data_IF_060293549363
#
_entry.id   IF_060293549363
#
_cell.length_a   1.000
_cell.length_b   1.000
_cell.length_c   1.000
_cell.angle_alpha   90.00
_cell.angle_beta   90.00
_cell.angle_gamma   90.00
#
_symmetry.space_group_name_H-M   'P 1'
#
loop_
_entity.id
_entity.type
_entity.pdbx_description
1 polymer ?
#
# COMPACT_ATOMS: atom_id res chain seq x y z
N UNK A 1 -61.23 -42.93 -5.97
CA UNK A 1 -60.61 -42.30 -5.20
C UNK A 1 -58.74 -43.02 -6.05
N UNK A 2 -57.96 -42.37 -6.04
CA UNK A 2 -56.70 -42.57 -6.00
C UNK A 2 -55.96 -41.68 -6.40
N UNK A 3 -55.16 -40.17 -5.17
CA UNK A 3 -54.39 -39.44 -5.20
C UNK A 3 -53.12 -40.19 -5.47
N UNK A 4 -52.45 -39.44 -6.49
CA UNK A 4 -50.80 -40.04 -6.75
C UNK A 4 -50.33 -39.25 -5.65
N UNK A 5 -49.83 -40.14 -5.05
CA UNK A 5 -48.61 -39.18 -3.92
C UNK A 5 -47.30 -37.90 -4.54
N UNK A 6 -47.61 -37.01 -4.31
CA UNK A 6 -46.25 -36.31 -4.58
C UNK A 6 -45.10 -36.57 -3.95
N UNK A 7 -44.07 -37.31 -4.92
CA UNK A 7 -42.48 -37.19 -4.66
C UNK A 7 -42.31 -36.08 -4.49
N UNK A 8 -41.65 -35.92 -3.15
CA UNK A 8 -40.65 -34.96 -2.74
C UNK A 8 -39.50 -34.97 -3.35
N UNK A 9 -38.77 -34.63 -4.00
CA UNK A 9 -37.82 -34.44 -5.11
C UNK A 9 -37.07 -33.61 -3.96
N UNK A 10 -36.07 -34.02 -3.00
CA UNK A 10 -35.34 -33.87 -2.31
C UNK A 10 -34.06 -32.99 -3.42
N UNK A 11 -33.63 -31.96 -2.81
CA UNK A 11 -31.84 -31.24 -3.05
C UNK A 11 -31.87 -29.97 -3.74
N UNK A 12 -32.83 -29.16 -3.27
CA UNK A 12 -32.06 -28.09 -3.31
C UNK A 12 -32.02 -27.17 -1.89
N UNK A 13 -30.84 -27.93 -1.22
CA UNK A 13 -30.36 -27.43 0.12
C UNK A 13 -29.89 -25.79 -0.22
N UNK A 14 -30.99 -25.36 0.35
CA UNK A 14 -30.92 -23.55 0.72
C UNK A 14 -29.98 -23.11 0.49
N UNK A 15 -29.73 -22.39 -0.87
CA UNK A 15 -28.67 -21.63 -0.62
C UNK A 15 -27.35 -20.89 0.10
N UNK A 16 -28.49 -20.35 0.90
CA UNK A 16 -27.46 -20.03 2.43
C UNK A 16 -27.22 -20.70 3.31
N UNK A 17 -27.56 -21.68 3.62
CA UNK A 17 -27.23 -23.24 4.24
C UNK A 17 -25.98 -23.53 3.81
N UNK A 18 -25.63 -23.64 2.50
CA UNK A 18 -24.42 -23.83 1.62
C UNK A 18 -23.03 -22.61 2.01
N UNK A 19 -23.83 -21.11 1.56
CA UNK A 19 -22.97 -20.54 2.21
C UNK A 19 -22.29 -20.33 4.01
N UNK A 20 -23.43 -20.92 4.26
CA UNK A 20 -23.00 -20.50 5.85
C UNK A 20 -21.94 -21.69 6.20
N UNK A 21 -22.48 -23.30 5.64
CA UNK A 21 -21.27 -23.95 5.99
C UNK A 21 -19.90 -23.80 5.43
N UNK A 22 -20.25 -23.17 3.66
CA UNK A 22 -19.06 -22.79 3.34
C UNK A 22 -18.12 -21.72 4.50
N UNK A 23 -18.99 -20.90 4.76
CA UNK A 23 -18.28 -19.42 5.64
C UNK A 23 -17.58 -20.09 6.65
N UNK A 24 -18.27 -21.54 7.37
CA UNK A 24 -17.16 -22.29 8.71
C UNK A 24 -16.17 -22.81 8.58
N UNK A 25 -16.22 -22.84 6.82
CA UNK A 25 -14.75 -23.69 7.13
C UNK A 25 -13.45 -22.82 6.90
N UNK A 26 -12.54 -23.18 7.76
CA UNK A 26 -11.18 -22.45 8.29
C UNK A 26 -10.17 -21.93 6.85
N UNK A 27 -10.32 -20.85 6.47
CA UNK A 27 -9.35 -20.71 4.90
C UNK A 27 -8.45 -21.51 4.98
N UNK A 28 -7.77 -22.11 3.72
CA UNK A 28 -6.70 -22.63 3.76
C UNK A 28 -5.29 -21.78 4.09
N UNK A 29 -4.23 -22.46 4.65
CA UNK A 29 -3.51 -21.94 5.41
C UNK A 29 -2.55 -21.16 4.15
N UNK A 30 -2.13 -19.63 4.58
CA UNK A 30 -1.16 -19.04 3.62
C UNK A 30 -0.24 -19.43 2.75
N UNK A 31 -0.17 -19.48 1.81
CA UNK A 31 1.14 -20.36 0.87
C UNK A 31 2.13 -19.69 1.54
N UNK A 32 2.90 -19.82 1.65
CA UNK A 32 4.55 -18.98 1.94
C UNK A 32 4.95 -19.29 1.06
N UNK A 33 5.18 -18.77 -0.04
CA UNK A 33 6.40 -18.85 -1.38
C UNK A 33 7.51 -18.36 -0.68
N UNK A 34 8.73 -19.07 -0.88
CA UNK A 34 10.16 -18.97 -1.04
C UNK A 34 9.98 -17.40 -1.61
N UNK A 35 11.07 -16.46 -0.83
CA UNK A 35 11.41 -15.31 -1.26
C UNK A 35 11.73 -15.07 -2.61
N UNK A 36 11.59 -14.48 -3.58
CA UNK A 36 12.19 -14.19 -4.68
C UNK A 36 13.18 -13.42 -4.38
N UNK A 37 14.41 -13.83 -5.62
CA UNK A 37 15.67 -13.01 -4.92
C UNK A 37 15.83 -11.58 -5.43
N UNK A 38 14.50 -11.56 -6.03
CA UNK A 38 14.34 -9.82 -6.69
C UNK A 38 13.28 -8.96 -5.76
N UNK A 39 13.71 -7.84 -5.19
CA UNK A 39 12.60 -7.22 -4.81
C UNK A 39 11.72 -6.53 -6.03
N UNK A 40 10.55 -7.35 -5.35
CA UNK A 40 8.83 -6.75 -6.30
C UNK A 40 8.35 -5.63 -5.56
N UNK A 41 8.51 -4.45 -7.05
CA UNK A 41 8.00 -3.60 -6.66
C UNK A 41 6.47 -3.34 -7.59
N UNK A 42 5.51 -2.58 -6.52
CA UNK A 42 3.90 -2.95 -6.85
C UNK A 42 3.61 -1.39 -6.81
N UNK A 43 3.10 -0.81 -8.03
CA UNK A 43 2.53 0.45 -7.72
C UNK A 43 1.05 -0.05 -7.93
N UNK A 44 0.14 0.90 -7.49
CA UNK A 44 -1.31 0.97 -6.99
C UNK A 44 -1.88 2.35 -7.76
N UNK A 45 -2.50 2.01 -8.55
CA UNK A 45 -3.39 2.97 -9.04
C UNK A 45 -5.14 3.29 -8.55
N UNK A 46 -5.44 4.30 -9.20
CA UNK A 46 -6.85 4.64 -9.18
C UNK A 46 -7.33 5.68 -8.33
N UNK A 47 -8.69 6.03 -8.38
CA UNK A 47 -9.47 7.36 -8.51
C UNK A 47 -9.22 7.71 -7.24
N UNK A 48 -9.31 8.95 -7.10
CA UNK A 48 -9.46 9.75 -5.71
C UNK A 48 -10.77 8.91 -4.77
N UNK A 49 -10.59 8.14 -3.49
CA UNK A 49 -11.54 7.41 -2.89
C UNK A 49 -12.25 6.03 -2.95
N UNK A 50 -11.33 5.40 -3.75
CA UNK A 50 -11.34 4.18 -4.05
C UNK A 50 -10.89 3.40 -2.54
N UNK A 51 -10.02 3.88 -1.83
CA UNK A 51 -9.67 2.31 -0.80
C UNK A 51 -8.28 2.55 -1.55
N UNK A 52 -7.62 2.59 -1.81
CA UNK A 52 -6.32 2.64 -2.29
C UNK A 52 -5.31 2.15 -1.12
N UNK A 53 -4.84 3.75 -0.26
CA UNK A 53 -4.40 3.04 0.82
C UNK A 53 -4.89 2.42 1.80
N UNK A 54 -5.68 2.35 1.73
CA UNK A 54 -6.40 1.67 3.11
C UNK A 54 -6.67 0.38 2.52
N UNK A 55 -6.54 -0.54 1.45
CA UNK A 55 -6.02 -1.54 0.91
C UNK A 55 -4.62 -1.89 0.93
N UNK A 56 -3.62 -0.81 0.23
CA UNK A 56 -2.46 -1.06 0.64
C UNK A 56 -1.90 -0.75 1.99
N UNK A 57 -2.37 -0.27 2.90
CA UNK A 57 -1.58 -0.50 4.54
C UNK A 57 -2.40 -2.02 5.05
N UNK A 58 -3.47 -2.36 4.87
CA UNK A 58 -3.56 -3.57 5.20
C UNK A 58 -3.06 -4.54 4.88
N UNK A 59 -2.46 -4.99 2.89
CA UNK A 59 -2.20 -5.61 2.33
C UNK A 59 -0.59 -5.40 2.70
N UNK A 60 0.22 -4.32 3.41
CA UNK A 60 1.40 -4.24 4.11
C UNK A 60 1.82 -5.19 5.10
N UNK A 61 0.52 -4.52 5.92
CA UNK A 61 0.75 -5.40 7.77
C UNK A 61 0.71 -6.57 7.85
N UNK A 62 -0.34 -7.35 6.49
CA UNK A 62 0.08 -9.21 6.40
C UNK A 62 0.70 -9.38 5.78
N UNK A 63 1.66 -8.47 4.72
CA UNK A 63 2.66 -9.21 4.08
C UNK A 63 3.90 -9.30 5.24
N UNK A 64 3.92 -8.12 5.94
CA UNK A 64 5.09 -8.18 7.24
C UNK A 64 4.49 -8.73 8.42
N UNK A 65 3.87 -9.57 8.58
CA UNK A 65 2.95 -10.78 9.53
C UNK A 65 3.12 -11.84 8.79
N UNK A 66 3.52 -12.29 7.68
CA UNK A 66 4.37 -13.27 6.61
C UNK A 66 5.81 -13.38 6.97
N UNK A 67 5.90 -12.28 7.62
CA UNK A 67 7.58 -12.39 7.72
C UNK A 67 8.52 -11.69 6.69
N UNK A 68 7.73 -11.00 5.47
CA UNK A 68 7.88 -10.39 4.29
C UNK A 68 9.28 -8.51 4.80
N UNK A 69 9.74 -8.35 4.64
CA UNK A 69 10.43 -7.04 4.46
C UNK A 69 9.32 -6.18 3.57
N UNK A 70 8.54 -4.85 3.83
CA UNK A 70 7.76 -4.52 3.21
C UNK A 70 7.97 -2.69 3.46
N UNK A 71 7.97 -2.48 2.21
CA UNK A 71 8.19 -0.61 2.39
C UNK A 71 6.62 -0.61 1.98
N UNK A 72 6.32 0.51 2.04
CA UNK A 72 5.03 1.40 1.74
C UNK A 72 5.58 2.71 1.50
N UNK A 73 5.12 3.41 0.44
CA UNK A 73 5.21 5.02 0.13
C UNK A 73 4.15 5.38 -0.50
N UNK A 74 3.69 6.34 0.02
CA UNK A 74 2.53 7.23 -0.50
C UNK A 74 3.20 8.18 -1.50
N UNK A 75 2.71 8.01 -2.63
CA UNK A 75 3.31 8.85 -4.03
C UNK A 75 1.92 10.06 -4.33
N UNK A 76 0.87 10.10 -3.23
CA UNK A 76 0.20 11.41 -3.44
C UNK A 76 -0.08 12.36 -2.76
N UNK A 77 -0.35 13.19 -3.39
CA UNK A 77 0.32 15.32 -3.03
C UNK A 77 -0.04 15.19 -1.37
N UNK A 78 -1.60 14.53 -1.71
CA UNK A 78 -2.15 14.51 -0.32
C UNK A 78 -1.29 13.97 0.75
N UNK A 79 -0.42 13.06 0.45
CA UNK A 79 0.40 12.75 2.08
C UNK A 79 0.19 11.91 2.99
N UNK A 80 -1.54 11.27 2.86
CA UNK A 80 -1.61 10.45 4.31
C UNK A 80 -1.96 9.35 3.86
N UNK A 81 -1.39 8.35 3.00
CA UNK A 81 -1.26 6.65 2.64
C UNK A 81 -0.65 6.21 4.40
N UNK A 82 0.34 6.97 4.94
CA UNK A 82 0.82 6.40 6.09
C UNK A 82 0.30 6.67 7.24
N UNK A 83 -1.03 7.29 7.45
CA UNK A 83 -1.70 8.15 8.59
C UNK A 83 -2.38 6.87 9.12
N UNK A 84 -2.71 5.86 8.07
CA UNK A 84 -3.43 4.43 9.01
C UNK A 84 -2.52 3.72 9.26
N UNK A 85 -1.17 3.30 9.23
CA UNK A 85 -0.62 3.17 10.07
C UNK A 85 0.11 3.68 11.28
N UNK A 86 -0.11 5.06 11.21
CA UNK A 86 0.20 5.73 12.21
C UNK A 86 -0.68 6.55 13.72
N UNK A 87 -1.67 5.66 13.12
CA UNK A 87 -3.12 6.40 14.20
C UNK A 87 -3.73 7.93 14.06
N UNK A 88 -3.65 7.84 12.40
CA UNK A 88 -3.90 9.27 12.20
C UNK A 88 -2.75 10.27 11.51
N UNK A 89 -1.48 9.91 12.06
CA UNK A 89 -0.54 10.50 11.54
C UNK A 89 0.33 10.41 10.36
N UNK A 90 0.50 11.57 9.62
CA UNK A 90 1.37 11.05 8.47
C UNK A 90 2.64 11.11 8.90
N UNK A 91 3.97 10.18 8.46
CA UNK A 91 5.28 10.65 8.39
C UNK A 91 5.48 11.72 7.76
N UNK A 92 6.24 12.56 8.06
CA UNK A 92 7.20 13.63 7.61
C UNK A 92 7.48 13.48 6.17
N UNK A 93 7.18 14.05 5.06
CA UNK A 93 7.67 14.11 3.87
C UNK A 93 9.34 13.83 2.92
N UNK A 94 9.39 13.25 2.48
CA UNK A 94 10.45 13.43 1.95
C UNK A 94 11.04 14.68 1.24
N UNK A 95 10.31 15.27 0.82
CA UNK A 95 10.39 16.69 -0.11
C UNK A 95 10.79 17.61 0.86
N UNK A 96 9.44 17.84 2.22
CA UNK A 96 9.37 19.01 3.06
C UNK A 96 10.69 18.56 3.75
N UNK A 97 10.75 17.62 4.13
CA UNK A 97 12.16 17.00 5.21
C UNK A 97 13.30 17.88 4.80
N UNK A 98 13.77 17.24 3.59
CA UNK A 98 14.89 17.43 2.29
C UNK A 98 14.87 19.12 2.50
N UNK A 99 14.02 19.56 1.94
CA UNK A 99 13.93 21.09 2.18
C UNK A 99 13.97 21.83 3.37
N UNK A 100 13.32 21.62 4.25
CA UNK A 100 14.10 21.45 5.97
C UNK A 100 15.30 21.65 5.86
N UNK A 101 15.77 20.85 6.00
CA UNK A 101 17.25 20.23 6.03
C UNK A 101 18.13 21.45 5.71
N UNK A 102 18.23 21.06 4.26
CA UNK A 102 18.78 21.50 3.35
C UNK A 102 19.31 23.55 4.01
N UNK A 103 17.65 23.86 4.19
CA UNK A 103 17.33 25.11 4.82
C UNK A 103 18.98 25.48 5.92
N UNK A 104 18.31 24.26 6.97
CA UNK A 104 19.44 24.86 8.22
C UNK A 104 20.96 24.01 7.74
N UNK A 105 21.59 23.84 6.80
CA UNK A 105 22.86 23.20 6.27
C UNK A 105 22.41 21.97 6.60
N UNK A 106 22.28 21.01 7.00
CA UNK A 106 22.15 19.77 7.85
C UNK A 106 21.39 18.78 6.24
N UNK A 107 22.41 17.22 6.14
CA UNK A 107 22.41 16.12 5.36
C UNK A 107 21.07 15.75 6.25
N UNK A 108 20.38 15.30 4.89
CA UNK A 108 19.02 14.43 4.86
C UNK A 108 19.86 13.30 5.37
N UNK A 109 18.76 11.90 6.00
CA UNK A 109 19.25 11.06 6.41
C UNK A 109 17.91 9.99 6.12
N UNK A 110 17.98 8.77 5.69
CA UNK A 110 17.18 7.99 6.11
C UNK A 110 15.97 7.69 7.27
N UNK A 111 16.61 7.74 8.39
CA UNK A 111 15.74 7.73 9.96
C UNK A 111 15.07 9.36 9.86
N UNK A 112 15.34 10.24 9.01
CA UNK A 112 14.25 10.90 8.97
C UNK A 112 12.78 11.36 8.47
N UNK A 113 13.09 10.29 7.45
CA UNK A 113 11.76 9.45 6.42
C UNK A 113 11.52 8.28 6.29
N UNK A 114 12.21 7.60 7.12
CA UNK A 114 11.13 6.38 6.83
C UNK A 114 11.33 5.64 8.23
N UNK A 115 9.88 4.93 8.97
CA UNK A 115 9.35 4.94 10.01
C UNK A 115 8.94 3.60 9.99
N UNK A 116 8.87 2.67 11.01
CA UNK A 116 8.31 1.20 10.71
C UNK A 116 7.52 1.45 12.49
N UNK A 117 6.35 0.62 11.48
CA UNK A 117 4.87 0.08 12.36
C UNK A 117 4.32 -0.97 12.23
N UNK A 118 4.16 -2.00 12.92
CA UNK A 118 3.90 -3.23 12.61
C UNK A 118 4.75 -4.26 11.49
N UNK A 119 5.73 -4.32 11.76
CA UNK A 119 6.68 -4.90 10.92
C UNK A 119 6.81 -3.90 9.51
N UNK A 120 6.23 -2.69 8.97
CA UNK A 120 5.99 -2.22 8.11
C UNK A 120 6.79 -0.95 7.66
N UNK A 121 7.40 -0.87 6.86
CA UNK A 121 8.72 0.19 6.76
C UNK A 121 7.93 1.50 5.73
N UNK A 122 7.82 2.69 6.11
CA UNK A 122 6.78 3.47 5.69
C UNK A 122 7.30 5.01 5.80
N UNK A 123 6.96 5.67 4.38
CA UNK A 123 7.58 6.67 3.95
C UNK A 123 6.73 7.53 3.39
N UNK A 124 7.04 8.85 3.24
CA UNK A 124 5.41 9.40 2.66
C UNK A 124 6.36 10.42 1.41
N UNK A 125 6.14 10.25 0.39
CA UNK A 125 6.77 11.02 -0.92
C UNK A 125 7.28 12.79 -0.57
N UNK A 126 5.79 12.95 -0.77
CA UNK A 126 5.31 14.54 -0.54
C UNK A 126 5.16 15.00 -1.78
N UNK A 127 4.60 15.58 -2.32
CA UNK A 127 4.43 16.84 -3.27
C UNK A 127 4.66 18.30 -3.39
N UNK A 128 4.24 19.50 -4.30
CA UNK A 128 4.55 20.30 -3.68
C UNK A 128 3.44 21.22 -3.26
N UNK A 129 3.46 22.33 -2.73
CA UNK A 129 2.32 23.33 -1.99
C UNK A 129 0.89 22.98 -3.25
N UNK A 130 0.03 22.92 -2.56
CA UNK A 130 -1.63 22.77 -3.16
C UNK A 130 -1.69 24.21 -4.12
N UNK A 131 -1.55 24.35 -5.48
CA UNK A 131 -1.70 25.80 -5.94
C UNK A 131 -0.05 25.55 -6.69
N UNK A 132 0.72 25.00 -6.60
CA UNK A 132 2.00 25.78 -6.72
C UNK A 132 2.74 24.49 -7.32
N UNK A 133 3.51 24.59 -8.08
CA UNK A 133 4.67 23.69 -8.61
C UNK A 133 3.53 22.71 -9.71
N UNK A 134 4.39 21.39 -9.91
CA UNK A 134 3.67 20.42 -10.76
C UNK A 134 3.63 18.71 -9.88
N UNK A 135 2.75 18.03 -9.61
CA UNK A 135 2.55 16.80 -8.95
C UNK A 135 3.77 15.93 -9.44
N UNK A 136 3.31 15.85 -10.69
CA UNK A 136 4.82 14.68 -11.35
C UNK A 136 5.79 14.87 -11.30
N UNK A 137 6.43 16.06 -11.60
CA UNK A 137 7.72 16.54 -11.28
C UNK A 137 8.04 16.39 -9.62
N UNK A 138 6.93 16.53 -8.66
CA UNK A 138 7.48 16.05 -7.36
C UNK A 138 7.97 14.99 -6.98
N UNK A 139 7.25 13.87 -8.08
CA UNK A 139 7.20 12.81 -7.61
C UNK A 139 8.55 12.03 -8.24
N UNK A 140 8.96 12.56 -9.16
CA UNK A 140 10.16 12.72 -9.73
C UNK A 140 11.41 12.70 -8.39
N UNK A 141 11.34 14.36 -8.63
CA UNK A 141 12.28 14.58 -7.44
C UNK A 141 12.47 14.22 -6.12
N UNK A 142 11.07 13.64 -6.23
CA UNK A 142 11.18 12.57 -4.30
C UNK A 142 11.69 10.96 -4.58
N UNK A 143 11.57 10.69 -5.70
CA UNK A 143 12.17 9.59 -5.95
C UNK A 143 13.78 9.67 -6.18
N UNK A 144 14.40 10.57 -6.72
CA UNK A 144 15.56 11.21 -7.35
C UNK A 144 16.56 11.50 -5.71
N UNK A 145 15.89 11.87 -4.84
CA UNK A 145 16.16 12.17 -3.32
C UNK A 145 16.33 10.84 -2.85
N UNK A 146 15.26 9.55 -2.75
CA UNK A 146 15.29 8.45 -2.06
C UNK A 146 16.49 7.33 -2.77
N UNK A 147 16.84 7.48 -4.06
CA UNK A 147 18.13 6.85 -4.80
C UNK A 147 19.15 7.60 -4.45
N UNK A 148 19.43 8.64 -3.70
CA UNK A 148 20.42 9.14 -3.18
C UNK A 148 20.53 8.51 -2.36
N UNK A 149 19.77 8.13 -1.36
CA UNK A 149 19.62 7.16 0.32
C UNK A 149 19.47 6.28 0.19
N UNK A 150 20.02 5.68 -1.05
CA UNK A 150 20.01 4.28 -0.98
C UNK A 150 19.13 3.30 -1.47
N UNK A 151 18.38 3.68 -1.82
CA UNK A 151 16.70 2.82 -1.65
C UNK A 151 17.22 1.83 -2.18
N UNK A 152 17.47 1.57 -3.42
CA UNK A 152 18.22 0.00 -4.63
C UNK A 152 18.63 -0.81 -3.43
N UNK A 153 19.62 -0.21 -1.98
CA UNK A 153 20.42 -1.04 -1.00
C UNK A 153 19.19 -1.71 -0.25
N UNK A 154 18.39 -1.31 0.21
CA UNK A 154 17.44 -1.69 1.09
C UNK A 154 17.15 -2.71 1.29
N UNK A 155 16.88 -4.20 0.66
CA UNK A 155 16.79 -5.27 0.90
C UNK A 155 15.30 -5.64 1.16
N UNK A 156 14.63 -4.84 0.54
CA UNK A 156 13.23 -5.32 0.24
C UNK A 156 12.48 -6.96 0.02
N UNK A 157 11.88 -7.51 0.30
CA UNK A 157 11.12 -8.52 -0.12
C UNK A 157 10.07 -7.23 -1.36
N UNK A 158 8.91 -6.58 -0.92
CA UNK A 158 8.25 -5.85 -1.46
C UNK A 158 8.27 -3.79 -1.17
N UNK A 159 7.89 -3.46 -1.90
CA UNK A 159 7.73 -2.15 -1.89
C UNK A 159 6.61 -1.52 -2.70
N UNK A 160 5.73 -1.12 -2.17
CA UNK A 160 4.23 -1.04 -2.18
C UNK A 160 3.88 0.76 -2.64
N UNK A 161 3.48 0.86 -3.62
CA UNK A 161 3.57 2.59 -4.13
C UNK A 161 2.51 2.78 -4.45
N UNK A 162 1.44 3.74 -3.18
CA UNK A 162 -0.03 4.36 -3.34
C UNK A 162 -0.06 5.58 -3.85
N UNK A 163 -0.12 5.13 -5.39
CA UNK A 163 -0.08 6.97 -6.62
C UNK A 163 -1.47 6.90 -6.86
N UNK A 164 -1.38 8.79 -6.74
CA UNK A 164 -2.78 9.17 -7.37
C UNK A 164 -3.04 8.91 -8.91
N UNK A 165 -4.43 8.52 -8.81
CA UNK A 165 -4.69 8.07 -10.44
C UNK A 165 -5.58 8.67 -11.03
N UNK A 166 -5.93 10.03 -10.15
CA UNK A 166 -7.12 10.89 -11.27
C UNK A 166 -6.10 11.91 -12.26
N UNK A 167 -5.21 11.70 -12.25
CA UNK A 167 -4.21 12.58 -13.17
C UNK A 167 -2.99 12.15 -13.40
N UNK A 168 -2.86 11.70 -14.38
CA UNK A 168 -1.65 11.36 -15.18
C UNK A 168 -0.36 11.74 -15.92
N UNK A 169 0.11 12.08 -15.50
CA UNK A 169 1.85 12.92 -16.18
C UNK A 169 2.65 11.98 -16.25
N UNK A 170 3.62 12.29 -17.19
CA UNK A 170 5.31 11.93 -17.16
C UNK A 170 5.41 11.00 -16.04
N UNK A 171 5.10 12.30 -14.92
CA UNK A 171 6.02 11.84 -13.26
C UNK A 171 5.15 10.66 -12.59
N UNK A 172 3.77 10.08 -13.19
CA UNK A 172 3.46 9.13 -12.60
C UNK A 172 3.20 8.37 -13.02
N UNK A 173 4.48 7.74 -14.28
CA UNK A 173 4.93 6.89 -15.03
C UNK A 173 6.10 6.04 -14.88
N UNK A 174 6.85 6.50 -13.40
CA UNK A 174 8.07 5.88 -13.11
C UNK A 174 7.82 4.52 -12.71
#
# INVERSE_FOLDING_TARGET
>A
MNAVPGKPTSAQANMTDALRAEAAQEPDGILVGEAKSKTQVIAIYGKGGIGKSFTLANLSCMMAAQGKRVLLIGCDPKSDTTSLLFGGRSCPTIIETSSRKKAAGEPVSIGDVCFKRDGVFAMELGGPEVGRGCGGRGIIHGFELLEKLGFHEWDFDYVLLDFLGDVVCGGFGL
#
